data_IF_892176743784
#
_entry.id   IF_892176743784
#
_cell.length_a   1.000
_cell.length_b   1.000
_cell.length_c   1.000
_cell.angle_alpha   90.00
_cell.angle_beta   90.00
_cell.angle_gamma   90.00
#
_symmetry.space_group_name_H-M   'P 1'
#
loop_
_entity.id
_entity.type
_entity.pdbx_description
1 polymer ?
#
# COMPACT_ATOMS: atom_id res chain seq x y z
N UNK A 1 39.25 -42.28 -40.85
CA UNK A 1 40.43 -41.16 -40.25
C UNK A 1 39.91 -41.15 -39.35
N UNK A 2 39.62 -41.95 -38.20
CA UNK A 2 39.99 -42.11 -37.25
C UNK A 2 40.43 -40.71 -35.89
N UNK A 3 40.10 -40.97 -34.98
CA UNK A 3 41.35 -40.19 -33.69
C UNK A 3 41.25 -39.09 -33.76
N UNK A 4 41.09 -38.59 -32.46
CA UNK A 4 40.90 -38.30 -30.93
C UNK A 4 40.70 -37.30 -30.57
N UNK A 5 40.10 -37.35 -29.22
CA UNK A 5 39.66 -36.24 -28.13
C UNK A 5 40.88 -36.00 -27.87
N UNK A 6 40.96 -34.46 -27.35
CA UNK A 6 42.13 -33.90 -26.83
C UNK A 6 41.71 -33.22 -25.83
N UNK A 7 42.43 -34.13 -24.15
CA UNK A 7 42.33 -34.41 -23.47
C UNK A 7 43.37 -32.88 -22.75
N UNK A 8 43.47 -32.55 -21.34
CA UNK A 8 44.09 -31.77 -20.50
C UNK A 8 44.29 -30.30 -20.55
N UNK A 9 43.07 -29.66 -19.61
CA UNK A 9 43.92 -28.53 -19.12
C UNK A 9 43.99 -28.86 -17.27
N UNK A 10 45.34 -29.01 -17.13
CA UNK A 10 45.61 -29.02 -15.91
C UNK A 10 45.20 -28.00 -14.67
N UNK A 11 44.21 -28.45 -13.73
CA UNK A 11 44.58 -27.09 -12.62
C UNK A 11 44.89 -28.25 -11.43
N UNK A 12 46.14 -26.92 -11.19
CA UNK A 12 46.70 -27.38 -10.00
C UNK A 12 46.15 -27.76 -8.78
N UNK A 13 47.08 -28.60 -8.05
CA UNK A 13 47.14 -28.56 -6.70
C UNK A 13 47.48 -27.30 -5.50
N UNK A 14 46.05 -27.97 -4.57
CA UNK A 14 45.77 -26.92 -3.29
C UNK A 14 44.45 -27.77 -2.71
N UNK A 15 44.73 -28.32 -2.34
CA UNK A 15 43.27 -29.49 -1.34
C UNK A 15 43.95 -29.49 -0.15
N UNK A 16 44.20 -28.84 0.70
CA UNK A 16 44.60 -28.97 2.33
C UNK A 16 43.48 -29.89 3.02
N UNK A 17 43.39 -31.26 3.23
CA UNK A 17 42.95 -31.84 3.55
C UNK A 17 42.24 -31.76 5.14
N UNK A 18 40.86 -31.26 5.51
CA UNK A 18 40.85 -30.98 7.02
C UNK A 18 41.08 -32.37 7.96
N UNK A 19 41.87 -31.99 9.21
CA UNK A 19 42.76 -32.60 9.85
C UNK A 19 41.03 -34.11 10.64
N UNK A 20 41.43 -35.64 10.22
CA UNK A 20 40.70 -36.15 11.15
C UNK A 20 40.11 -36.22 12.64
N UNK A 21 39.51 -36.03 12.90
CA UNK A 21 39.03 -36.24 14.79
C UNK A 21 38.61 -38.15 14.34
N UNK A 22 39.51 -38.40 15.39
CA UNK A 22 39.35 -40.19 15.49
C UNK A 22 37.99 -40.07 16.05
N UNK A 23 36.93 -40.89 15.43
CA UNK A 23 35.52 -41.07 15.58
C UNK A 23 35.59 -42.44 16.44
N UNK A 24 36.11 -42.87 18.18
CA UNK A 24 35.63 -43.69 18.80
C UNK A 24 36.20 -43.43 20.10
N UNK A 25 34.83 -42.66 20.76
CA UNK A 25 35.30 -43.24 22.27
C UNK A 25 33.93 -44.44 22.54
N UNK A 26 35.02 -45.61 23.08
CA UNK A 26 33.93 -46.57 23.78
C UNK A 26 33.65 -46.09 25.03
N UNK A 27 32.39 -45.41 25.91
CA UNK A 27 32.08 -45.63 26.74
C UNK A 27 31.92 -46.90 27.24
N UNK A 28 32.60 -47.07 27.87
CA UNK A 28 32.62 -48.53 28.67
C UNK A 28 31.38 -47.95 30.19
N UNK A 29 29.77 -48.08 29.51
CA UNK A 29 28.78 -47.73 30.52
C UNK A 29 29.24 -48.88 31.99
N UNK A 30 30.12 -48.31 33.01
CA UNK A 30 30.01 -48.57 34.39
C UNK A 30 28.80 -48.53 35.19
N UNK A 31 27.92 -48.95 35.04
CA UNK A 31 26.23 -48.56 34.83
C UNK A 31 26.41 -49.28 36.86
N UNK A 32 27.50 -49.20 38.09
CA UNK A 32 27.53 -49.15 39.12
C UNK A 32 26.73 -48.33 39.94
N UNK A 33 25.66 -48.54 40.39
CA UNK A 33 24.45 -47.76 41.46
C UNK A 33 24.00 -46.47 40.38
N UNK A 34 22.97 -46.13 41.21
CA UNK A 34 21.96 -45.11 41.38
C UNK A 34 21.00 -44.80 40.35
N UNK A 35 20.06 -45.62 39.93
CA UNK A 35 18.58 -45.61 39.46
C UNK A 35 18.09 -45.50 41.37
N UNK A 36 18.67 -44.12 41.40
CA UNK A 36 17.53 -43.85 41.95
C UNK A 36 16.18 -42.46 41.15
N UNK A 37 14.99 -43.19 41.40
CA UNK A 37 13.74 -42.70 40.85
C UNK A 37 13.80 -41.19 41.03
N UNK A 38 14.39 -40.86 40.17
CA UNK A 38 13.95 -38.89 40.92
C UNK A 38 12.19 -39.12 39.82
N UNK A 39 11.66 -38.97 40.53
CA UNK A 39 10.25 -38.79 40.36
C UNK A 39 10.18 -37.43 40.49
N UNK A 40 10.12 -36.38 39.40
CA UNK A 40 10.13 -35.38 38.98
C UNK A 40 8.50 -34.98 39.24
N UNK A 41 7.87 -34.86 40.51
CA UNK A 41 6.87 -34.53 40.66
C UNK A 41 7.22 -32.87 41.22
N UNK A 42 7.06 -32.44 39.64
CA UNK A 42 6.83 -30.62 39.17
C UNK A 42 5.87 -30.35 39.73
N UNK A 43 6.09 -29.47 41.12
CA UNK A 43 5.11 -29.49 41.53
C UNK A 43 4.07 -28.10 40.85
N UNK A 44 3.27 -28.83 40.51
CA UNK A 44 2.03 -27.72 39.25
C UNK A 44 1.23 -26.97 40.63
N UNK A 45 2.18 -25.58 40.97
CA UNK A 45 1.70 -24.34 41.62
C UNK A 45 0.59 -23.66 40.57
N UNK A 46 -0.43 -24.19 40.30
CA UNK A 46 -1.42 -23.18 39.95
C UNK A 46 -2.04 -22.34 40.25
N UNK A 47 -1.02 -21.43 40.66
CA UNK A 47 -1.00 -19.80 40.97
C UNK A 47 -2.16 -19.22 40.08
N UNK A 48 -3.90 -19.32 41.07
CA UNK A 48 -4.76 -17.94 40.44
C UNK A 48 -4.62 -16.91 40.41
N UNK A 49 -5.06 -16.01 39.69
CA UNK A 49 -5.01 -14.69 39.91
C UNK A 49 -6.16 -14.34 41.13
N UNK A 50 -5.66 -13.48 42.05
CA UNK A 50 -6.44 -12.59 42.99
C UNK A 50 -7.53 -12.33 41.97
N UNK A 51 -8.98 -11.89 42.64
CA UNK A 51 -10.07 -10.92 41.81
C UNK A 51 -9.14 -9.36 41.84
N UNK A 52 -8.81 -8.73 43.27
CA UNK A 52 -8.22 -7.57 43.41
C UNK A 52 -7.27 -7.55 42.02
N UNK A 53 -6.02 -8.50 42.05
CA UNK A 53 -5.12 -8.54 40.90
C UNK A 53 -5.47 -8.05 39.81
N UNK A 54 -6.96 -9.17 39.09
CA UNK A 54 -7.61 -8.53 37.78
C UNK A 54 -8.37 -7.44 37.69
N UNK A 55 -8.85 -6.90 38.84
CA UNK A 55 -9.12 -5.09 38.89
C UNK A 55 -8.18 -4.22 38.98
N UNK A 56 -7.31 -4.50 39.44
CA UNK A 56 -5.93 -3.27 39.20
C UNK A 56 -5.57 -3.48 37.65
N UNK A 57 -5.80 -4.72 37.13
CA UNK A 57 -5.14 -5.16 35.95
C UNK A 57 -5.96 -4.58 34.76
N UNK A 58 -7.44 -4.29 35.04
CA UNK A 58 -8.20 -3.71 34.45
C UNK A 58 -8.21 -2.53 33.96
N UNK A 59 -8.63 -1.95 35.28
CA UNK A 59 -8.17 -0.73 35.91
C UNK A 59 -6.81 0.39 35.10
N UNK A 60 -5.49 -0.56 35.02
CA UNK A 60 -4.80 -0.13 34.27
C UNK A 60 -4.52 -0.10 33.13
N UNK A 61 -5.51 -1.19 32.32
CA UNK A 61 -5.78 -1.36 30.95
C UNK A 61 -6.56 -0.08 30.40
N UNK A 62 -7.64 0.08 31.43
CA UNK A 62 -8.72 0.87 31.59
C UNK A 62 -8.26 2.66 31.03
N UNK A 63 -6.93 2.76 31.95
CA UNK A 63 -6.15 4.30 32.13
C UNK A 63 -5.49 4.98 30.73
N UNK A 64 -4.49 3.27 30.07
CA UNK A 64 -3.98 3.38 28.93
C UNK A 64 -4.93 3.30 27.72
N UNK A 65 -5.86 2.74 27.84
CA UNK A 65 -6.54 2.95 26.43
C UNK A 65 -7.61 4.68 26.25
N UNK A 66 -7.81 4.68 27.51
CA UNK A 66 -8.52 6.18 27.14
C UNK A 66 -7.87 7.17 26.60
N UNK A 67 -6.48 7.39 27.06
CA UNK A 67 -5.39 8.41 26.74
C UNK A 67 -4.51 7.65 24.63
N UNK A 68 -5.18 6.14 24.95
CA UNK A 68 -4.56 5.68 23.22
C UNK A 68 -5.49 5.57 22.38
N UNK A 69 -6.79 5.43 22.65
CA UNK A 69 -7.54 5.58 21.93
C UNK A 69 -7.73 6.85 20.63
N UNK A 70 -8.23 8.24 21.55
CA UNK A 70 -8.32 9.52 20.17
C UNK A 70 -6.94 9.62 19.84
N UNK A 71 -5.66 9.02 19.94
CA UNK A 71 -4.57 9.81 19.01
C UNK A 71 -4.53 8.53 17.94
N UNK A 72 -4.93 6.96 18.53
CA UNK A 72 -4.95 6.20 17.19
C UNK A 72 -5.92 6.53 16.19
N UNK A 73 -7.19 7.21 16.33
CA UNK A 73 -8.46 7.49 15.67
C UNK A 73 -7.56 8.40 14.54
N UNK A 74 -7.51 9.82 15.56
CA UNK A 74 -6.67 10.89 14.58
C UNK A 74 -5.35 10.28 13.59
N UNK A 75 -4.32 9.35 14.01
CA UNK A 75 -3.31 8.85 13.31
C UNK A 75 -4.00 7.90 12.04
N UNK A 76 -5.21 7.72 12.36
CA UNK A 76 -5.74 7.02 11.45
C UNK A 76 -6.18 8.08 10.10
N UNK A 77 -6.58 9.07 10.68
CA UNK A 77 -7.57 9.17 9.93
C UNK A 77 -6.33 10.59 8.67
N UNK A 78 -5.35 10.18 9.36
CA UNK A 78 -4.25 11.26 8.50
C UNK A 78 -3.47 10.25 7.77
N UNK A 79 -3.67 9.52 8.20
CA UNK A 79 -2.89 8.27 6.92
C UNK A 79 -3.70 7.46 6.03
N UNK A 80 -5.22 7.71 6.05
CA UNK A 80 -5.93 7.16 5.40
C UNK A 80 -6.19 8.95 4.40
N UNK A 81 -6.26 9.86 4.58
CA UNK A 81 -6.16 11.16 4.00
C UNK A 81 -4.76 10.99 3.39
N UNK A 82 -3.48 10.55 3.61
CA UNK A 82 -2.68 10.28 2.40
C UNK A 82 -2.50 9.50 1.54
N UNK A 83 -3.11 8.41 2.01
CA UNK A 83 -3.11 7.20 0.79
C UNK A 83 -4.20 7.85 -0.28
N UNK A 84 -5.31 8.04 0.50
CA UNK A 84 -6.47 8.58 -1.10
C UNK A 84 -5.95 9.87 -1.64
N UNK A 85 -5.17 10.91 -1.28
CA UNK A 85 -4.58 12.15 -1.70
C UNK A 85 -3.54 11.59 -2.78
N UNK A 86 -2.88 10.52 -2.43
CA UNK A 86 -1.84 10.13 -3.33
C UNK A 86 -2.33 9.20 -4.47
N UNK A 87 -3.60 8.10 -4.23
CA UNK A 87 -4.15 7.89 -5.25
C UNK A 87 -4.62 8.77 -6.52
N UNK A 88 -5.14 9.80 -5.65
CA UNK A 88 -6.04 11.26 -6.61
C UNK A 88 -4.97 11.00 -7.31
N UNK A 89 -3.63 11.97 -7.05
CA UNK A 89 -2.01 12.03 -7.96
C UNK A 89 -1.87 10.78 -8.83
N UNK A 90 -2.20 10.40 -8.23
CA UNK A 90 -2.01 8.89 -9.33
C UNK A 90 -2.72 8.60 -10.49
N UNK A 91 -3.98 8.40 -9.81
CA UNK A 91 -4.76 8.61 -10.77
C UNK A 91 -4.95 9.72 -11.86
N UNK A 92 -4.40 10.68 -11.68
CA UNK A 92 -3.97 11.84 -12.54
C UNK A 92 -2.86 11.53 -13.47
N UNK A 93 -1.69 10.96 -12.74
CA UNK A 93 -0.48 10.78 -13.58
C UNK A 93 -0.83 9.81 -14.52
N UNK A 94 -1.64 8.60 -14.16
CA UNK A 94 -1.58 7.76 -14.87
C UNK A 94 -2.73 8.05 -16.44
N UNK A 95 -3.46 8.60 -15.73
CA UNK A 95 -4.53 9.50 -17.13
C UNK A 95 -3.24 10.59 -18.27
N UNK A 96 -2.33 11.31 -17.29
CA UNK A 96 -1.61 11.52 -17.98
C UNK A 96 -1.05 10.84 -19.20
N UNK A 97 0.02 9.90 -18.71
CA UNK A 97 0.54 8.46 -19.26
C UNK A 97 0.34 8.00 -20.59
N UNK A 98 -1.54 7.79 -20.02
CA UNK A 98 -1.87 7.04 -21.02
C UNK A 98 -2.34 8.41 -22.31
N UNK A 99 -2.64 9.53 -21.96
CA UNK A 99 -2.78 10.84 -22.87
C UNK A 99 -1.80 10.67 -24.05
N UNK A 100 -0.82 10.86 -23.53
CA UNK A 100 0.90 10.93 -24.38
C UNK A 100 0.92 9.86 -25.03
N UNK A 101 0.83 8.87 -24.35
CA UNK A 101 0.87 7.25 -24.81
C UNK A 101 0.12 7.08 -25.73
N UNK A 102 -1.13 6.97 -25.79
CA UNK A 102 -2.13 6.96 -27.04
C UNK A 102 -2.12 7.97 -28.16
N UNK A 103 -1.77 8.90 -27.46
CA UNK A 103 -1.80 10.59 -28.30
C UNK A 103 -3.33 10.64 -28.61
N UNK A 104 -4.49 10.44 -27.20
CA UNK A 104 -5.54 10.39 -27.43
C UNK A 104 -6.05 11.77 -26.04
N UNK A 105 -6.85 12.46 -26.19
CA UNK A 105 -7.60 13.06 -24.46
C UNK A 105 -7.88 11.68 -23.73
N UNK A 106 -7.52 12.44 -22.42
CA UNK A 106 -8.29 11.57 -21.21
C UNK A 106 -8.71 12.60 -20.51
N UNK A 107 -10.42 12.44 -20.00
CA UNK A 107 -10.92 13.27 -18.89
C UNK A 107 -10.52 12.41 -17.62
N UNK A 108 -10.50 12.73 -16.71
CA UNK A 108 -10.22 12.88 -15.15
C UNK A 108 -11.54 13.44 -14.61
N UNK A 109 -12.19 12.36 -14.33
CA UNK A 109 -13.94 12.39 -13.85
C UNK A 109 -14.00 12.07 -12.19
N UNK A 110 -14.21 12.99 -11.56
CA UNK A 110 -14.80 12.71 -9.85
C UNK A 110 -15.82 12.18 -9.85
N UNK A 111 -16.54 11.70 -8.64
CA UNK A 111 -17.97 10.77 -8.55
C UNK A 111 -18.63 10.23 -9.57
N UNK A 112 -17.78 9.45 -9.98
CA UNK A 112 -17.88 8.86 -11.66
C UNK A 112 -18.08 7.29 -11.49
N UNK A 113 -19.02 6.29 -11.16
CA UNK A 113 -20.36 6.49 -11.01
C UNK A 113 -21.57 7.41 -10.20
N UNK A 114 -20.33 7.00 -8.72
CA UNK A 114 -21.04 7.14 -7.65
C UNK A 114 -20.57 8.66 -6.97
N UNK A 115 -20.47 8.20 -5.63
CA UNK A 115 -19.83 9.67 -4.61
C UNK A 115 -18.86 8.82 -4.16
N UNK A 116 -17.30 9.35 -4.53
CA UNK A 116 -15.74 8.98 -3.66
C UNK A 116 -16.02 7.76 -4.73
N UNK A 117 -15.90 7.96 -6.25
CA UNK A 117 -15.01 7.39 -7.14
C UNK A 117 -14.51 7.74 -8.19
N UNK A 118 -13.48 7.59 -8.46
CA UNK A 118 -12.46 8.69 -9.52
C UNK A 118 -12.65 7.07 -11.29
N UNK A 119 -12.56 8.06 -12.08
CA UNK A 119 -12.27 7.14 -13.23
C UNK A 119 -11.61 8.42 -14.32
N UNK A 120 -10.47 8.15 -14.93
CA UNK A 120 -9.63 8.43 -16.37
C UNK A 120 -10.92 7.62 -17.66
N UNK A 121 -10.91 8.88 -18.39
CA UNK A 121 -12.05 7.91 -19.41
C UNK A 121 -10.84 8.83 -20.43
N UNK A 122 -11.53 7.81 -21.77
CA UNK A 122 -10.94 8.08 -23.10
C UNK A 122 -11.64 9.00 -23.98
N UNK A 123 -11.11 9.74 -24.32
CA UNK A 123 -12.29 10.58 -25.15
C UNK A 123 -11.87 10.51 -26.72
N UNK A 124 -12.88 9.57 -27.29
CA UNK A 124 -13.53 9.46 -28.77
C UNK A 124 -13.18 10.59 -29.56
N UNK A 125 -13.48 11.63 -29.31
CA UNK A 125 -14.06 13.07 -30.18
C UNK A 125 -15.72 12.97 -30.61
N UNK A 126 -16.18 11.89 -30.63
CA UNK A 126 -17.77 11.61 -30.97
C UNK A 126 -18.65 12.43 -29.80
N UNK A 127 -19.36 13.32 -29.67
CA UNK A 127 -20.07 14.04 -28.78
C UNK A 127 -21.23 13.07 -28.09
N UNK A 128 -21.73 12.15 -29.51
CA UNK A 128 -22.52 11.17 -28.79
C UNK A 128 -22.38 9.97 -28.17
N UNK A 129 -21.16 9.77 -28.00
CA UNK A 129 -20.10 8.90 -26.97
C UNK A 129 -19.34 9.79 -25.83
N UNK A 130 -18.96 10.75 -25.73
CA UNK A 130 -18.37 11.40 -25.34
C UNK A 130 -19.41 12.79 -23.70
N UNK A 131 -20.18 12.38 -23.97
CA UNK A 131 -21.42 13.34 -23.04
C UNK A 131 -20.98 12.35 -22.10
N UNK A 132 -21.01 13.90 -20.72
CA UNK A 132 -20.77 13.78 -19.21
C UNK A 132 -22.02 12.58 -18.74
N UNK A 133 -23.43 12.90 -19.49
CA UNK A 133 -24.46 12.44 -18.70
C UNK A 133 -24.60 10.48 -18.75
N UNK A 134 -23.67 10.04 -19.92
CA UNK A 134 -23.45 8.50 -19.78
C UNK A 134 -21.85 7.92 -19.72
N UNK A 135 -21.07 8.95 -19.95
CA UNK A 135 -19.83 8.27 -19.75
C UNK A 135 -19.67 7.53 -18.14
N UNK A 136 -19.63 8.24 -17.51
CA UNK A 136 -19.84 7.62 -16.39
C UNK A 136 -20.62 5.98 -15.61
N UNK A 137 -21.87 5.62 -16.49
CA UNK A 137 -22.52 4.11 -16.78
C UNK A 137 -21.98 3.52 -17.69
N UNK A 138 -21.16 3.90 -18.63
CA UNK A 138 -20.60 3.24 -19.59
C UNK A 138 -18.84 3.29 -19.71
N UNK A 139 -18.31 1.64 -20.18
CA UNK A 139 -16.90 1.25 -20.35
C UNK A 139 -16.69 0.92 -21.14
N UNK A 140 -15.59 2.37 -21.89
CA UNK A 140 -14.51 2.17 -23.39
C UNK A 140 -13.28 1.34 -22.69
N UNK A 141 -13.00 0.65 -23.76
CA UNK A 141 -11.83 0.22 -24.30
C UNK A 141 -10.59 1.39 -24.11
N UNK A 142 -9.64 1.74 -22.77
CA UNK A 142 -8.85 2.99 -22.35
C UNK A 142 -9.10 3.80 -21.41
N UNK A 143 -9.82 3.03 -20.82
CA UNK A 143 -10.87 4.28 -19.24
C UNK A 143 -10.19 3.58 -18.52
N UNK A 144 -10.03 3.77 -17.25
CA UNK A 144 -9.06 3.47 -16.09
C UNK A 144 -10.24 2.30 -15.34
N UNK A 145 -11.05 1.82 -15.25
CA UNK A 145 -12.02 1.24 -14.70
C UNK A 145 -12.46 1.90 -13.21
N UNK A 146 -13.34 1.76 -12.47
CA UNK A 146 -13.87 2.43 -11.27
C UNK A 146 -12.49 2.43 -10.41
N UNK A 147 -11.81 3.75 -9.71
CA UNK A 147 -11.09 3.48 -8.47
C UNK A 147 -11.58 4.09 -7.56
N UNK A 148 -11.75 3.17 -6.59
CA UNK A 148 -12.82 3.66 -5.26
C UNK A 148 -11.50 4.05 -4.13
N UNK A 149 -11.87 5.28 -3.85
CA UNK A 149 -10.84 5.86 -2.93
C UNK A 149 -10.81 5.03 -1.29
N UNK A 150 -9.96 4.88 -0.86
CA UNK A 150 -9.95 3.93 0.80
C UNK A 150 -10.77 4.73 1.62
N UNK A 151 -11.42 4.37 2.64
CA UNK A 151 -12.16 4.82 3.88
C UNK A 151 -12.72 5.65 3.95
N UNK A 152 -13.67 6.43 2.89
CA UNK A 152 -14.44 7.44 3.09
C UNK A 152 -14.24 8.45 3.08
N UNK A 153 -12.82 8.57 2.43
CA UNK A 153 -12.03 9.75 1.72
C UNK A 153 -12.85 10.97 0.79
N UNK A 154 -13.53 11.94 0.93
CA UNK A 154 -14.35 12.67 0.24
C UNK A 154 -13.82 13.66 -0.15
N UNK A 155 -13.86 14.42 -1.80
CA UNK A 155 -12.78 15.32 -2.07
C UNK A 155 -14.21 16.52 -2.31
N UNK A 156 -14.11 17.90 -2.87
CA UNK A 156 -14.39 19.10 -3.18
C UNK A 156 -14.84 18.64 -4.59
N UNK A 157 -15.53 18.22 -5.51
CA UNK A 157 -16.13 17.97 -7.01
C UNK A 157 -16.77 19.81 -7.41
N UNK A 158 -16.38 20.37 -6.29
CA UNK A 158 -17.63 22.22 -6.49
C UNK A 158 -16.31 22.72 -7.54
N UNK A 159 -15.17 22.71 -7.29
CA UNK A 159 -14.07 22.99 -7.80
C UNK A 159 -13.61 22.91 -9.69
N UNK A 160 -13.91 21.80 -10.15
CA UNK A 160 -14.36 21.35 -11.30
C UNK A 160 -15.18 20.51 -11.53
N UNK A 161 -15.29 20.33 -12.95
CA UNK A 161 -16.56 19.26 -13.24
C UNK A 161 -15.84 17.78 -13.72
N UNK A 162 -14.98 18.47 -14.26
CA UNK A 162 -13.56 17.14 -15.07
C UNK A 162 -12.21 17.92 -15.18
N UNK A 163 -11.50 17.34 -15.44
CA UNK A 163 -9.88 17.47 -15.44
C UNK A 163 -9.79 16.79 -17.15
N UNK A 164 -9.35 17.75 -18.04
CA UNK A 164 -9.05 16.97 -19.16
C UNK A 164 -7.47 17.27 -19.48
N UNK A 165 -6.81 15.90 -20.11
CA UNK A 165 -5.74 15.90 -20.34
C UNK A 165 -5.84 15.84 -21.67
N UNK A 166 -5.04 16.45 -22.64
CA UNK A 166 -4.33 16.24 -24.05
C UNK A 166 -3.28 15.70 -23.99
N UNK A 167 -3.48 14.58 -25.51
CA UNK A 167 -2.55 14.04 -25.83
C UNK A 167 -1.21 14.31 -25.96
N UNK A 168 -0.63 15.65 -25.92
CA UNK A 168 0.51 16.30 -25.93
C UNK A 168 0.97 16.90 -23.83
N UNK A 169 -0.24 15.86 -22.99
CA UNK A 169 0.17 16.23 -21.71
C UNK A 169 -0.08 17.45 -21.00
N UNK A 170 -0.93 18.42 -21.16
CA UNK A 170 -1.16 19.40 -21.43
C UNK A 170 -2.80 19.16 -20.08
N UNK A 171 -3.31 19.64 -19.19
CA UNK A 171 -4.31 19.60 -18.33
C UNK A 171 -4.89 20.96 -18.49
N UNK A 172 -5.96 20.98 -18.79
CA UNK A 172 -7.29 21.86 -18.84
C UNK A 172 -8.38 21.82 -17.51
N UNK A 173 -8.87 22.41 -17.10
CA UNK A 173 -9.89 22.21 -16.14
C UNK A 173 -11.58 22.41 -16.47
N UNK A 174 -12.56 21.83 -16.54
CA UNK A 174 -14.03 22.47 -16.99
C UNK A 174 -14.58 23.15 -15.47
N UNK A 175 -14.93 24.31 -16.50
CA UNK A 175 -15.60 25.11 -14.76
C UNK A 175 -14.57 25.74 -14.15
N UNK A 176 -13.36 25.99 -13.91
CA UNK A 176 -12.49 26.49 -13.23
C UNK A 176 -11.15 27.09 -13.88
N UNK A 177 -10.39 27.56 -13.20
CA UNK A 177 -8.79 28.18 -13.84
C UNK A 177 -7.51 27.01 -13.01
N UNK A 178 -6.58 26.99 -14.12
CA UNK A 178 -5.51 26.19 -13.73
C UNK A 178 -4.24 27.27 -13.47
N UNK A 179 -3.62 26.40 -11.72
CA UNK A 179 -3.87 25.48 -11.34
C UNK A 179 -5.04 24.77 -11.03
N UNK A 180 -5.61 24.14 -10.69
CA UNK A 180 -6.61 23.00 -9.98
C UNK A 180 -6.57 22.99 -8.54
N UNK A 181 -7.10 23.38 -8.06
CA UNK A 181 -7.34 22.81 -6.48
C UNK A 181 -8.12 22.20 -5.93
N UNK A 182 -8.16 20.76 -5.38
CA UNK A 182 -9.01 20.01 -5.15
C UNK A 182 -8.51 19.71 -3.82
N UNK A 183 -9.36 20.07 -2.64
CA UNK A 183 -9.94 19.56 -1.27
C UNK A 183 -9.93 17.98 -0.85
N UNK A 184 -9.05 17.58 -0.19
CA UNK A 184 -9.15 16.04 0.24
C UNK A 184 -9.72 15.99 1.94
N UNK A 185 -10.82 15.49 1.97
CA UNK A 185 -11.21 15.70 3.58
C UNK A 185 -11.26 14.36 3.71
N UNK A 186 -11.06 14.03 5.50
CA UNK A 186 -11.17 12.64 6.02
C UNK A 186 -11.68 12.98 7.56
N UNK A 187 -13.09 12.79 7.83
CA UNK A 187 -13.59 13.35 8.87
C UNK A 187 -12.65 15.01 9.78
N UNK A 188 -12.14 15.14 10.32
CA UNK A 188 -12.08 16.82 10.59
C UNK A 188 -10.29 16.78 10.25
N UNK A 189 -10.05 16.04 9.70
CA UNK A 189 -8.19 16.39 8.70
C UNK A 189 -8.71 16.59 7.13
N UNK A 190 -8.01 17.70 6.63
CA UNK A 190 -8.04 17.96 5.46
C UNK A 190 -6.97 18.21 4.71
N UNK A 191 -6.73 18.07 3.37
CA UNK A 191 -5.30 18.33 2.54
C UNK A 191 -5.52 18.57 0.95
N UNK A 192 -4.88 19.57 0.59
CA UNK A 192 -5.14 20.14 -0.73
C UNK A 192 -4.28 19.75 -1.76
N UNK A 193 -4.60 19.17 -2.86
CA UNK A 193 -4.00 18.88 -3.96
C UNK A 193 -4.67 20.06 -4.71
N UNK A 194 -3.20 20.03 -5.42
CA UNK A 194 -3.25 21.17 -6.68
C UNK A 194 -2.09 20.52 -8.34
N UNK A 195 -3.25 20.67 -9.13
CA UNK A 195 -2.66 20.16 -10.50
C UNK A 195 -2.30 21.39 -11.28
N UNK A 196 -1.14 21.68 -11.71
CA UNK A 196 -0.77 22.80 -12.80
C UNK A 196 -0.99 22.01 -14.08
N UNK A 197 -1.29 23.16 -15.28
CA UNK A 197 -1.44 22.72 -16.47
C UNK A 197 0.06 21.32 -16.91
N UNK A 198 0.64 21.80 -16.61
CA UNK A 198 2.07 20.80 -17.13
C UNK A 198 2.08 19.93 -16.21
N UNK A 199 1.06 19.47 -15.48
CA UNK A 199 1.24 18.38 -15.11
C UNK A 199 1.86 17.98 -13.64
N UNK A 200 2.39 18.96 -12.93
CA UNK A 200 2.91 19.12 -11.71
C UNK A 200 1.70 18.96 -10.55
N UNK A 201 1.91 18.04 -9.59
CA UNK A 201 1.20 17.73 -8.16
C UNK A 201 1.66 17.99 -7.44
N UNK A 202 1.21 19.08 -6.45
CA UNK A 202 1.73 19.32 -5.77
C UNK A 202 0.71 19.22 -4.17
N UNK A 203 1.41 18.70 -2.74
CA UNK A 203 0.09 18.64 -2.14
C UNK A 203 0.27 19.62 -0.60
N UNK A 204 -0.66 20.64 -0.16
CA UNK A 204 -0.62 21.52 1.03
C UNK A 204 -1.37 21.05 2.03
N UNK A 205 -1.67 21.99 3.17
CA UNK A 205 -2.66 22.21 4.10
C UNK A 205 -3.94 22.67 3.44
N UNK A 206 -4.83 22.57 4.10
CA UNK A 206 -5.92 23.42 3.78
C UNK A 206 -6.28 24.08 5.26
N UNK A 207 -6.06 25.43 4.57
CA UNK A 207 -5.63 26.66 6.34
C UNK A 207 -7.12 26.85 6.46
#
# INVERSE_FOLDING_TARGET
MRLSFFETNRYASGATEPPQLPLRQTLTANLGGWIRSCYLQGVRTERGFTLVEMLIVVGMIGIVTAISVPVFIESNARSRLWTGSEQIGATIRQARLRAISSNTNHRVVFDCPTAGVIRSLIMTGDPAVDDAADRCTQTLDGDSGTINLPFDVAFDSDSAAFLEVSGRGIFTASGAAIPLTIDVTQGTASRRLTVSATGQITFGNVE
#
